data_IF_009013225441
#
_entry.id   IF_009013225441
#
_cell.length_a   1.000
_cell.length_b   1.000
_cell.length_c   1.000
_cell.angle_alpha   90.00
_cell.angle_beta   90.00
_cell.angle_gamma   90.00
#
_symmetry.space_group_name_H-M   'P 1'
#
loop_
_entity.id
_entity.type
_entity.pdbx_description
1 polymer ?
#
# COMPACT_ATOMS: atom_id res chain seq x y z
N UNK A 1 21.30 14.12 3.37
CA UNK A 1 20.22 13.27 3.64
C UNK A 1 20.08 12.30 3.33
N UNK A 2 20.51 11.24 4.32
CA UNK A 2 20.05 9.81 3.94
C UNK A 2 18.28 9.27 4.12
N UNK A 3 18.42 8.81 3.14
CA UNK A 3 16.90 8.32 2.49
C UNK A 3 16.45 7.18 1.56
N UNK A 4 15.45 6.83 1.90
CA UNK A 4 15.41 5.25 1.10
C UNK A 4 14.92 5.55 -0.45
N UNK A 5 15.77 4.85 -1.16
CA UNK A 5 14.55 5.11 -2.40
C UNK A 5 13.49 3.49 -2.91
N UNK A 6 13.23 3.82 -2.86
CA UNK A 6 12.41 2.41 -4.31
C UNK A 6 12.29 2.46 -5.11
N UNK A 7 12.84 1.83 -5.99
CA UNK A 7 13.16 1.50 -7.52
C UNK A 7 11.93 0.86 -8.02
N UNK A 8 10.96 1.65 -8.58
CA UNK A 8 9.92 0.54 -9.55
C UNK A 8 10.05 0.61 -10.80
N UNK A 9 9.78 -0.26 -11.00
CA UNK A 9 9.28 -0.97 -13.21
C UNK A 9 8.23 -0.55 -13.33
N UNK A 10 7.28 0.48 -14.19
CA UNK A 10 6.03 0.39 -14.29
C UNK A 10 5.81 0.29 -15.75
N UNK A 11 4.35 0.09 -15.79
CA UNK A 11 3.92 -0.06 -17.00
C UNK A 11 4.50 0.93 -18.55
N UNK A 12 5.08 0.15 -19.02
CA UNK A 12 5.45 0.83 -20.20
C UNK A 12 7.48 0.70 -20.12
N UNK A 13 7.68 -0.36 -19.09
CA UNK A 13 9.25 -0.59 -18.45
C UNK A 13 9.88 0.66 -17.95
N UNK A 14 8.93 1.97 -17.72
CA UNK A 14 9.16 2.96 -17.07
C UNK A 14 9.88 2.85 -15.32
N UNK A 15 10.59 2.93 -15.19
CA UNK A 15 11.86 3.28 -14.25
C UNK A 15 11.14 4.75 -13.12
N UNK A 16 10.64 4.25 -11.75
CA UNK A 16 10.62 5.40 -10.95
C UNK A 16 10.74 5.49 -9.94
N UNK A 17 11.17 6.27 -8.77
CA UNK A 17 11.68 6.16 -7.59
C UNK A 17 10.89 6.93 -6.19
N UNK A 18 10.91 5.95 -5.67
CA UNK A 18 9.59 6.63 -4.81
C UNK A 18 10.29 6.48 -3.09
N UNK A 19 10.04 7.59 -2.66
CA UNK A 19 11.13 7.88 -0.79
C UNK A 19 10.04 6.80 -0.31
N UNK A 20 11.29 6.25 0.28
CA UNK A 20 10.53 5.83 1.56
C UNK A 20 10.99 6.07 2.92
N UNK A 21 10.35 6.35 4.26
CA UNK A 21 10.34 6.73 5.18
C UNK A 21 11.37 5.69 6.05
N UNK A 22 12.17 5.95 6.87
CA UNK A 22 13.28 5.15 7.59
C UNK A 22 12.22 3.99 8.41
N UNK A 23 11.44 4.18 8.97
CA UNK A 23 10.32 3.71 9.97
C UNK A 23 9.96 2.48 9.20
N UNK A 24 9.22 2.84 7.54
CA UNK A 24 9.28 2.12 7.00
C UNK A 24 10.13 1.15 6.38
N UNK A 25 11.28 1.38 6.44
CA UNK A 25 12.20 0.83 6.11
C UNK A 25 12.82 -0.52 7.37
N UNK A 26 12.57 0.17 8.16
CA UNK A 26 13.05 -0.51 9.69
C UNK A 26 11.21 -1.35 10.08
N UNK A 27 10.34 -1.37 9.17
CA UNK A 27 9.11 -2.29 9.63
C UNK A 27 9.47 -3.61 7.96
N UNK A 28 10.25 -2.79 6.67
CA UNK A 28 10.32 -4.16 5.91
C UNK A 28 11.92 -5.06 6.67
N UNK A 29 12.75 -4.13 7.48
CA UNK A 29 13.87 -5.02 7.53
C UNK A 29 13.62 -5.88 8.85
N UNK A 30 12.66 -5.59 9.65
CA UNK A 30 12.16 -6.87 11.06
C UNK A 30 11.11 -8.07 9.79
N UNK A 31 10.18 -7.58 8.86
CA UNK A 31 9.65 -8.00 7.89
C UNK A 31 10.48 -9.70 7.15
N UNK A 32 12.07 -9.02 6.34
CA UNK A 32 12.90 -9.50 6.00
C UNK A 32 13.19 -11.00 7.10
N UNK A 33 13.69 -10.10 7.99
CA UNK A 33 13.76 -11.09 9.52
C UNK A 33 12.90 -12.65 9.33
N UNK A 34 11.85 -12.36 9.29
CA UNK A 34 10.73 -13.14 9.65
C UNK A 34 10.34 -14.03 8.48
N UNK A 35 11.35 -13.66 7.35
CA UNK A 35 11.33 -14.77 5.83
C UNK A 35 12.83 -15.29 6.02
N UNK A 36 13.36 -15.37 6.97
CA UNK A 36 15.20 -16.45 7.72
C UNK A 36 15.51 -14.86 6.46
N UNK A 37 15.53 -13.96 5.72
CA UNK A 37 16.64 -13.14 4.91
C UNK A 37 17.62 -12.15 5.95
N UNK A 38 17.91 -11.42 5.12
CA UNK A 38 19.01 -10.01 6.40
C UNK A 38 18.27 -9.41 6.48
N UNK A 39 18.22 -8.25 7.65
CA UNK A 39 18.14 -7.25 7.97
C UNK A 39 17.92 -6.00 7.03
N UNK A 40 19.01 -6.25 6.45
CA UNK A 40 19.63 -5.20 5.53
C UNK A 40 18.87 -5.17 4.12
N UNK A 41 17.94 -4.35 3.77
CA UNK A 41 17.50 -4.31 2.16
C UNK A 41 18.30 -4.56 1.35
N UNK A 42 19.22 -4.08 1.49
CA UNK A 42 20.51 -3.89 0.53
C UNK A 42 21.64 -5.06 0.52
N UNK A 43 21.30 -6.17 1.65
CA UNK A 43 22.07 -7.25 1.64
C UNK A 43 22.76 -7.95 0.24
N UNK A 44 23.57 -8.63 0.20
CA UNK A 44 24.31 -9.05 -0.94
C UNK A 44 23.40 -10.93 -1.03
N UNK A 45 22.82 -11.10 0.39
CA UNK A 45 22.20 -12.39 0.57
C UNK A 45 20.66 -12.21 0.56
N UNK A 46 20.05 -10.97 -0.13
CA UNK A 46 18.74 -10.39 -0.25
C UNK A 46 18.45 -10.40 -1.65
N UNK A 47 19.77 -10.41 -2.35
CA UNK A 47 19.88 -10.15 -3.78
C UNK A 47 18.88 -11.32 -4.54
N UNK A 48 17.71 -10.94 -5.51
CA UNK A 48 16.92 -11.82 -5.93
C UNK A 48 15.23 -11.79 -5.31
N UNK A 49 15.78 -11.71 -4.03
CA UNK A 49 14.62 -11.34 -3.01
C UNK A 49 13.49 -10.63 -3.04
N UNK A 50 11.98 -10.93 -3.48
CA UNK A 50 11.13 -10.58 -3.62
C UNK A 50 10.76 -9.25 -2.89
N UNK A 51 10.23 -7.97 -2.61
CA UNK A 51 10.13 -7.39 -1.25
C UNK A 51 8.77 -8.13 -0.26
N UNK A 52 7.69 -9.16 -1.35
CA UNK A 52 6.49 -9.46 -0.57
C UNK A 52 6.50 -10.95 -0.62
N UNK A 53 7.00 -11.82 0.21
CA UNK A 53 7.06 -13.28 -0.14
C UNK A 53 6.05 -13.72 0.21
N UNK A 54 6.58 -14.97 0.20
CA UNK A 54 4.92 -16.45 -0.05
C UNK A 54 5.32 -16.39 2.14
N UNK A 55 4.21 -16.89 2.08
CA UNK A 55 3.84 -17.49 3.29
C UNK A 55 4.65 -18.41 4.30
N UNK A 56 5.59 -18.27 4.94
CA UNK A 56 6.74 -19.35 5.21
C UNK A 56 6.06 -20.12 6.56
N UNK A 57 5.07 -19.41 7.03
CA UNK A 57 4.30 -19.73 8.19
C UNK A 57 3.17 -20.80 8.12
N UNK A 58 3.38 -21.16 6.91
CA UNK A 58 2.11 -22.14 6.79
C UNK A 58 2.21 -23.26 7.27
N UNK A 59 3.89 -24.43 7.52
CA UNK A 59 3.28 -25.63 8.21
C UNK A 59 3.28 -25.63 9.97
N UNK A 60 3.20 -24.15 10.22
CA UNK A 60 2.81 -23.64 11.74
C UNK A 60 1.53 -23.52 11.80
N UNK A 61 1.12 -22.67 10.86
CA UNK A 61 -0.82 -23.10 10.69
C UNK A 61 -1.56 -23.95 10.61
N UNK A 62 -1.06 -24.73 9.70
CA UNK A 62 -1.91 -25.57 9.22
C UNK A 62 -0.90 -27.13 9.00
N UNK A 63 -0.49 -28.04 10.14
CA UNK A 63 1.00 -28.89 9.93
C UNK A 63 -0.09 -30.27 9.13
N UNK A 64 -1.30 -30.31 9.34
CA UNK A 64 -1.98 -31.59 8.59
C UNK A 64 -2.22 -31.63 7.08
N UNK A 65 -2.09 -29.86 6.73
CA UNK A 65 -2.17 -29.41 5.07
C UNK A 65 -0.93 -29.34 4.30
N UNK A 66 0.35 -28.96 5.23
CA UNK A 66 1.59 -28.57 4.80
C UNK A 66 1.98 -30.09 4.54
N UNK A 67 2.49 -29.42 2.53
CA UNK A 67 2.98 -30.73 1.95
C UNK A 67 4.29 -30.83 2.14
N UNK A 68 4.84 -30.73 3.33
CA UNK A 68 6.38 -30.02 3.26
C UNK A 68 7.53 -29.41 2.54
N UNK A 69 6.61 -28.90 1.96
CA UNK A 69 7.44 -28.25 0.87
C UNK A 69 8.42 -26.47 1.14
N UNK A 70 9.47 -26.75 1.53
CA UNK A 70 10.38 -25.65 1.41
C UNK A 70 10.12 -24.82 0.99
N UNK A 71 9.62 -23.40 1.43
CA UNK A 71 9.71 -22.18 0.87
C UNK A 71 10.72 -21.74 0.62
N UNK A 72 11.47 -21.49 -0.51
CA UNK A 72 12.62 -20.58 -0.74
C UNK A 72 12.01 -18.68 -0.12
N UNK A 73 12.41 -18.24 0.86
CA UNK A 73 12.31 -17.16 1.53
C UNK A 73 12.14 -15.42 0.45
N UNK A 74 13.25 -16.13 -0.70
CA UNK A 74 13.36 -15.07 -1.78
C UNK A 74 11.86 -15.27 -2.57
N UNK A 75 11.02 -16.26 -3.02
CA UNK A 75 10.29 -16.28 -3.75
C UNK A 75 9.13 -15.30 -3.26
N UNK A 76 8.57 -14.44 -4.40
CA UNK A 76 7.75 -13.82 -4.21
C UNK A 76 5.52 -14.24 -4.03
N UNK A 77 5.07 -13.93 -3.67
CA UNK A 77 3.73 -13.75 -4.32
C UNK A 77 3.20 -13.17 -5.40
N UNK A 78 2.13 -13.95 -5.93
CA UNK A 78 1.63 -13.38 -7.19
C UNK A 78 0.41 -12.31 -6.80
N UNK A 79 0.65 -11.34 -7.85
CA UNK A 79 0.38 -9.99 -7.99
C UNK A 79 -1.55 -10.39 -7.33
N UNK A 80 -2.16 -11.57 -8.18
CA UNK A 80 -3.57 -11.94 -7.71
C UNK A 80 -3.79 -12.25 -6.19
N UNK A 81 -2.62 -12.82 -5.71
CA UNK A 81 -2.27 -13.25 -4.17
C UNK A 81 -2.45 -11.81 -3.02
N UNK A 82 -1.85 -10.91 -4.08
CA UNK A 82 -1.68 -9.71 -2.84
C UNK A 82 -2.68 -8.54 -3.17
N UNK A 83 -3.47 -9.13 -4.66
CA UNK A 83 -4.90 -8.38 -4.62
C UNK A 83 -5.94 -8.68 -3.23
N UNK A 84 -6.25 -9.96 -3.91
CA UNK A 84 -7.22 -11.56 -3.19
C UNK A 84 -7.17 -10.91 -1.30
N UNK A 85 -5.94 -10.64 -1.14
CA UNK A 85 -5.70 -10.63 0.38
C UNK A 85 -5.68 -9.09 0.73
N UNK A 86 -5.65 -8.29 0.29
CA UNK A 86 -6.25 -6.75 0.47
C UNK A 86 -8.00 -6.40 0.30
N UNK A 87 -8.46 -7.42 -1.03
CA UNK A 87 -9.68 -7.59 -1.19
C UNK A 87 -10.32 -7.94 -0.24
N UNK A 88 -9.44 -9.34 1.14
CA UNK A 88 -10.38 -9.77 1.82
C UNK A 88 -10.05 -9.00 3.57
N UNK A 89 -9.17 -8.30 3.15
CA UNK A 89 -8.88 -7.06 4.25
C UNK A 89 -9.77 -6.28 4.63
N UNK A 90 -10.55 -5.80 3.52
CA UNK A 90 -11.22 -4.65 3.29
C UNK A 90 -12.75 -5.54 3.31
N UNK A 91 -13.21 -6.54 3.02
CA UNK A 91 -14.08 -7.26 3.05
C UNK A 91 -14.10 -7.26 5.10
N UNK A 92 -13.28 -7.89 5.66
CA UNK A 92 -13.41 -7.84 7.23
C UNK A 92 -13.43 -6.63 7.72
N UNK A 93 -13.00 -5.78 7.19
CA UNK A 93 -13.34 -3.95 7.87
C UNK A 93 -14.75 -3.85 7.50
N UNK A 94 -15.42 -4.09 6.48
CA UNK A 94 -16.65 -3.77 6.07
C UNK A 94 -17.56 -4.79 7.04
N UNK A 95 -17.15 -6.25 7.55
CA UNK A 95 -17.96 -6.24 8.69
C UNK A 95 -17.76 -6.23 9.96
N UNK A 96 -16.52 -5.35 10.30
CA UNK A 96 -16.35 -4.85 12.00
C UNK A 96 -17.48 -3.85 11.59
N UNK A 97 -17.53 -2.70 10.82
CA UNK A 97 -17.82 -1.03 10.39
C UNK A 97 -19.88 -1.92 10.54
N UNK A 98 -20.18 -2.68 9.86
CA UNK A 98 -21.53 -3.10 10.11
C UNK A 98 -21.82 -3.41 11.37
N UNK A 99 -20.93 -4.24 12.54
CA UNK A 99 -21.33 -5.07 13.80
C UNK A 99 -21.23 -3.62 14.15
N UNK A 100 -20.90 -2.29 14.38
CA UNK A 100 -21.01 -1.10 14.92
C UNK A 100 -21.96 0.02 14.34
N UNK A 101 -22.86 -0.99 13.87
CA UNK A 101 -23.50 0.19 12.79
C UNK A 101 -23.37 1.06 11.60
N UNK A 102 -21.94 1.37 11.59
CA UNK A 102 -21.79 2.08 10.29
C UNK A 102 -22.02 1.23 9.05
N UNK A 103 -23.19 1.35 8.69
CA UNK A 103 -23.61 0.13 7.00
C UNK A 103 -22.95 1.10 5.89
N UNK A 104 -22.57 2.55 6.03
CA UNK A 104 -22.46 3.01 4.89
C UNK A 104 -21.01 2.89 4.79
N UNK A 105 -20.27 3.38 6.00
CA UNK A 105 -18.80 2.82 6.21
C UNK A 105 -18.29 1.37 5.39
N UNK A 106 -19.41 0.20 5.93
CA UNK A 106 -18.89 -0.95 5.56
C UNK A 106 -19.17 -1.30 4.09
N UNK A 107 -20.42 -0.46 3.19
CA UNK A 107 -20.62 -0.71 1.72
C UNK A 107 -19.30 0.17 0.72
N UNK A 108 -18.74 1.12 1.51
CA UNK A 108 -17.41 1.85 1.40
C UNK A 108 -16.20 0.84 1.23
N UNK A 109 -16.20 -0.05 2.08
CA UNK A 109 -15.04 -0.74 2.74
C UNK A 109 -15.43 -2.11 1.48
N UNK A 110 -16.25 -2.60 1.00
CA UNK A 110 -16.63 -3.61 0.28
C UNK A 110 -15.77 -3.29 -1.12
N UNK A 111 -16.14 -2.12 -1.64
CA UNK A 111 -15.55 -1.32 -2.98
C UNK A 111 -14.31 -1.15 -3.01
N UNK A 112 -13.71 -1.35 -1.95
CA UNK A 112 -12.46 -1.12 -1.13
C UNK A 112 -10.91 -1.59 -2.02
N UNK A 113 -9.81 -0.81 -2.66
CA UNK A 113 -9.05 -2.17 -3.58
C UNK A 113 -7.45 -1.35 -3.27
N UNK A 114 -6.45 -1.95 -3.86
CA UNK A 114 -5.27 -1.93 -4.09
C UNK A 114 -5.50 -0.37 -4.98
N UNK A 115 -6.28 -0.12 -6.04
CA UNK A 115 -6.16 1.17 -6.61
C UNK A 115 -7.33 2.34 -5.35
N UNK A 116 -7.95 2.04 -4.65
CA UNK A 116 -8.74 2.90 -3.83
C UNK A 116 -7.34 3.05 -2.66
N UNK A 117 -6.50 2.75 -2.21
CA UNK A 117 -5.67 3.12 -1.34
C UNK A 117 -4.53 4.11 -2.16
N UNK A 118 -4.07 3.96 -3.10
CA UNK A 118 -3.33 4.41 -4.21
C UNK A 118 -4.17 6.09 -4.12
N UNK A 119 -5.37 6.18 -4.43
CA UNK A 119 -6.51 7.05 -4.62
C UNK A 119 -6.34 8.10 -3.27
N UNK A 120 -6.85 7.40 -1.96
CA UNK A 120 -6.68 7.78 -0.91
C UNK A 120 -5.44 8.15 -0.19
N UNK A 121 -4.08 7.63 -0.41
CA UNK A 121 -2.65 8.40 -0.02
C UNK A 121 -2.18 9.67 -1.16
N UNK A 122 -2.53 9.44 -2.21
CA UNK A 122 -2.66 11.02 -3.38
C UNK A 122 -3.35 11.54 -2.51
N UNK A 123 -4.56 11.62 -1.95
CA UNK A 123 -5.58 12.83 -1.27
C UNK A 123 -5.13 13.31 -0.21
N UNK A 124 -4.69 12.37 0.91
CA UNK A 124 -4.25 12.65 2.17
C UNK A 124 -2.84 13.22 1.75
N UNK A 125 -1.98 13.29 1.03
CA UNK A 125 -0.56 13.64 0.89
C UNK A 125 -0.56 15.08 0.15
N UNK A 126 -1.91 15.29 -0.56
CA UNK A 126 -2.01 16.44 -0.99
C UNK A 126 -2.47 17.60 -0.04
N UNK A 127 -3.37 17.11 0.42
CA UNK A 127 -4.39 17.41 1.57
C UNK A 127 -3.32 17.85 2.57
N UNK A 128 -2.29 17.54 2.94
CA UNK A 128 -1.20 17.75 4.15
C UNK A 128 -0.05 18.27 3.51
N UNK A 129 -0.29 19.04 2.14
CA UNK A 129 0.40 19.79 1.77
C UNK A 129 1.57 19.22 1.27
N UNK A 130 1.97 18.36 0.84
CA UNK A 130 2.82 17.63 -0.37
C UNK A 130 2.45 18.10 -1.59
N UNK A 131 3.85 18.85 -2.33
CA UNK A 131 3.81 19.71 -3.49
C UNK A 131 2.94 18.70 -4.72
N UNK A 132 2.36 19.15 -5.59
CA UNK A 132 1.47 18.53 -6.52
C UNK A 132 2.23 17.74 -7.37
N UNK A 133 3.40 18.29 -7.78
CA UNK A 133 4.93 17.79 -8.52
C UNK A 133 5.43 16.16 -8.01
N UNK A 134 5.87 17.23 -6.66
CA UNK A 134 6.44 15.42 -5.89
C UNK A 134 5.23 14.31 -5.76
N UNK A 135 3.83 14.97 -5.52
CA UNK A 135 2.78 13.85 -5.54
C UNK A 135 2.76 13.17 -6.98
N UNK A 136 2.72 13.82 -8.19
CA UNK A 136 2.51 13.46 -9.41
C UNK A 136 4.11 12.39 -9.90
N UNK A 137 4.86 12.92 -9.56
CA UNK A 137 6.39 11.80 -9.72
C UNK A 137 6.40 10.65 -8.56
N UNK A 138 5.73 10.63 -7.51
CA UNK A 138 5.60 9.38 -6.67
C UNK A 138 4.79 8.45 -6.88
N UNK A 139 3.28 9.33 -7.52
CA UNK A 139 2.58 7.95 -8.40
C UNK A 139 2.70 7.73 -9.57
N UNK A 140 3.99 8.50 -10.42
CA UNK A 140 4.25 7.71 -11.85
C UNK A 140 2.83 8.33 -12.49
N UNK A 141 2.54 9.49 -12.60
CA UNK A 141 1.27 10.38 -13.49
C UNK A 141 2.10 10.67 -14.69
N UNK A 142 1.40 10.50 -16.13
CA UNK A 142 2.41 11.33 -17.35
C UNK A 142 2.04 12.71 -17.27
N UNK A 143 0.93 12.62 -16.71
CA UNK A 143 0.62 14.35 -16.46
C UNK A 143 0.08 14.99 -15.51
N UNK A 144 0.53 16.04 -15.21
CA UNK A 144 0.22 16.77 -13.98
C UNK A 144 -1.64 16.92 -13.97
N UNK A 145 -2.27 17.25 -15.14
CA UNK A 145 -4.02 16.74 -14.93
C UNK A 145 -4.44 15.88 -14.19
N UNK A 146 -3.92 14.62 -14.50
CA UNK A 146 -4.04 13.71 -13.79
C UNK A 146 -3.93 13.33 -11.99
N UNK A 147 -3.10 14.46 -11.62
CA UNK A 147 -2.93 14.53 -10.02
C UNK A 147 -3.76 15.73 -9.59
N UNK A 148 -3.87 16.74 -10.64
CA UNK A 148 -4.77 17.98 -10.62
C UNK A 148 -6.26 17.71 -9.64
N UNK A 149 -7.10 16.12 -9.91
CA UNK A 149 -8.21 15.43 -9.43
C UNK A 149 -7.96 15.77 -8.04
N UNK A 150 -7.07 15.18 -7.57
CA UNK A 150 -6.91 15.37 -5.78
C UNK A 150 -6.78 16.81 -5.47
N UNK A 151 -6.31 17.75 -6.01
CA UNK A 151 -6.72 19.53 -5.46
C UNK A 151 -8.00 19.36 -5.88
N UNK A 152 -8.57 19.03 -6.69
CA UNK A 152 -10.08 19.91 -7.01
C UNK A 152 -11.05 18.99 -5.77
N UNK A 153 -10.59 17.92 -5.76
CA UNK A 153 -11.26 16.76 -4.69
C UNK A 153 -10.90 17.81 -3.20
N UNK A 154 -10.32 17.87 -2.69
CA UNK A 154 -9.74 18.44 -1.29
C UNK A 154 -10.28 19.74 -1.19
N UNK A 155 -10.58 20.72 -2.42
CA UNK A 155 -10.66 22.10 -2.71
C UNK A 155 -12.17 21.98 -2.39
N UNK A 156 -12.93 21.31 -3.08
CA UNK A 156 -14.26 20.79 -2.98
C UNK A 156 -14.85 20.42 -1.73
N UNK A 157 -14.07 19.46 -1.01
CA UNK A 157 -14.28 19.26 0.24
C UNK A 157 -13.89 20.37 1.45
N UNK A 158 -13.23 21.12 1.14
CA UNK A 158 -13.10 22.41 1.99
C UNK A 158 -13.98 23.33 2.04
N UNK A 159 -14.77 23.78 0.77
CA UNK A 159 -15.30 23.88 0.38
C UNK A 159 -17.07 23.66 1.40
N UNK A 160 -17.41 22.49 1.24
CA UNK A 160 -18.52 21.57 1.48
C UNK A 160 -18.50 21.29 3.31
N UNK A 161 -17.42 21.77 3.48
CA UNK A 161 -17.28 21.46 5.29
C UNK A 161 -17.43 23.20 5.58
N UNK A 162 -17.12 24.57 5.08
CA UNK A 162 -17.08 25.48 5.21
C UNK A 162 -18.87 25.99 5.14
N UNK A 163 -19.36 25.49 4.90
CA UNK A 163 -20.96 25.57 3.88
C UNK A 163 -21.64 25.31 4.95
N UNK A 164 -20.99 23.75 5.88
CA UNK A 164 -21.85 23.16 6.60
C UNK A 164 -21.41 23.92 8.02
N UNK A 165 -20.93 24.20 8.44
CA UNK A 165 -20.29 25.14 9.45
C UNK A 165 -21.23 26.18 9.64
N UNK A 166 -21.29 26.82 8.77
CA UNK A 166 -22.45 28.48 8.56
C UNK A 166 -23.70 27.96 7.95
N UNK A 167 -24.19 27.08 8.04
CA UNK A 167 -25.66 26.40 8.36
C UNK A 167 -26.29 25.97 9.21
N UNK A 168 -25.27 25.95 10.67
CA UNK A 168 -25.60 25.79 11.43
C UNK A 168 -26.20 26.87 12.60
#
# INVERSE_FOLDING_TARGET
>A
MEGWLLRVIGKGQKEREVPLPADVVGELARYLVSRGLDADPEDIGNQGAFLLGKASDAAERAPGLSTGQVIDPRQGIAATTFYDQIKRFFEDCAGVLRGQGDAKGAERFTKASTHWMRHSHASHAIASGMPIEVAQQNLGHASLATTTVYVTTEKRRRMKAVEAFWKR
#
